data_IF_356693699409
#
_entry.id   IF_356693699409
#
_cell.length_a   1.000
_cell.length_b   1.000
_cell.length_c   1.000
_cell.angle_alpha   90.00
_cell.angle_beta   90.00
_cell.angle_gamma   90.00
#
_symmetry.space_group_name_H-M   'P 1'
#
loop_
_entity.id
_entity.type
_entity.pdbx_description
1 polymer ?
#
# COMPACT_ATOMS: atom_id res chain seq x y z
N UNK A 1 -13.86 0.48 -31.20
CA UNK A 1 -12.17 1.07 -31.39
C UNK A 1 -11.15 -0.43 -31.11
N UNK A 2 -10.44 -0.87 -31.99
CA UNK A 2 -10.33 -1.68 -32.19
C UNK A 2 -8.72 -1.94 -30.68
N UNK A 3 -8.85 -2.52 -29.95
CA UNK A 3 -7.44 -2.51 -28.83
C UNK A 3 -6.80 -3.89 -29.35
N UNK A 4 -6.00 -4.01 -29.34
CA UNK A 4 -4.78 -4.71 -29.99
C UNK A 4 -4.52 -6.23 -28.63
N UNK A 5 -4.38 -7.06 -29.26
CA UNK A 5 -3.73 -8.38 -28.78
C UNK A 5 -2.55 -7.78 -27.80
N UNK A 6 -2.22 -8.03 -26.46
CA UNK A 6 -0.91 -8.22 -25.93
C UNK A 6 -0.34 -9.42 -26.32
N UNK A 7 0.73 -9.58 -26.38
CA UNK A 7 1.75 -10.35 -26.51
C UNK A 7 2.57 -10.54 -25.50
N UNK A 8 2.37 -11.92 -24.48
CA UNK A 8 3.53 -11.61 -23.89
C UNK A 8 5.04 -12.10 -23.89
N UNK A 9 5.79 -10.87 -23.79
CA UNK A 9 6.80 -10.82 -23.87
C UNK A 9 8.14 -10.93 -23.10
N UNK A 10 8.34 -12.02 -23.20
CA UNK A 10 10.26 -12.33 -22.09
C UNK A 10 10.74 -11.15 -23.17
N UNK A 11 11.38 -10.78 -22.24
CA UNK A 11 12.74 -9.79 -22.31
C UNK A 11 13.86 -10.63 -21.74
N UNK A 12 14.95 -10.74 -22.27
CA UNK A 12 16.28 -11.74 -21.57
C UNK A 12 16.49 -10.81 -22.18
N UNK A 13 17.49 -9.45 -21.26
CA UNK A 13 18.27 -8.77 -20.83
C UNK A 13 19.46 -9.11 -21.02
N UNK A 14 20.55 -9.61 -21.92
CA UNK A 14 22.16 -9.90 -22.17
C UNK A 14 22.68 -8.92 -21.99
N UNK A 15 23.00 -8.29 -20.62
CA UNK A 15 24.60 -7.55 -20.36
C UNK A 15 25.22 -8.03 -20.12
N UNK A 16 26.42 -7.92 -21.45
CA UNK A 16 27.94 -8.25 -20.61
C UNK A 16 28.27 -7.23 -19.90
N UNK A 17 28.75 -7.55 -18.56
CA UNK A 17 29.62 -6.74 -17.47
C UNK A 17 31.23 -7.29 -17.39
N UNK A 18 32.33 -6.66 -17.32
CA UNK A 18 33.02 -7.01 -17.07
C UNK A 18 33.85 -7.17 -15.54
N UNK A 19 34.65 -8.72 -15.30
CA UNK A 19 35.01 -9.01 -13.83
C UNK A 19 34.97 -8.06 -12.79
N UNK A 20 34.13 -8.67 -11.76
CA UNK A 20 34.76 -8.22 -10.67
C UNK A 20 33.92 -7.30 -9.57
N UNK A 21 33.43 -8.02 -8.26
CA UNK A 21 32.89 -7.60 -7.32
C UNK A 21 31.52 -8.66 -6.45
N UNK A 22 31.57 -9.03 -5.31
CA UNK A 22 31.16 -10.40 -5.34
C UNK A 22 29.28 -10.08 -5.12
N UNK A 23 29.32 -11.26 -6.02
CA UNK A 23 28.26 -12.27 -6.12
C UNK A 23 26.91 -12.04 -4.87
N UNK A 24 26.43 -11.77 -3.78
CA UNK A 24 25.14 -12.22 -3.52
C UNK A 24 24.60 -12.30 -4.23
N UNK A 25 23.74 -13.60 -4.34
CA UNK A 25 22.73 -13.76 -5.80
C UNK A 25 21.55 -12.77 -5.20
N UNK A 26 21.26 -12.01 -5.92
CA UNK A 26 20.06 -11.01 -5.21
C UNK A 26 19.21 -11.87 -5.69
N UNK A 27 17.72 -12.01 -4.65
CA UNK A 27 16.79 -12.70 -5.02
C UNK A 27 16.14 -12.32 -6.50
N UNK A 28 15.51 -13.79 -7.14
CA UNK A 28 14.71 -13.29 -8.57
C UNK A 28 13.76 -12.78 -7.78
N UNK A 29 13.15 -11.63 -8.38
CA UNK A 29 11.99 -11.36 -8.19
C UNK A 29 10.98 -11.60 -9.09
N UNK A 30 9.60 -12.44 -8.66
CA UNK A 30 8.94 -12.89 -9.89
C UNK A 30 7.52 -11.97 -9.23
N UNK A 31 6.88 -11.76 -10.12
CA UNK A 31 5.12 -11.42 -10.16
C UNK A 31 4.74 -12.14 -11.27
N UNK A 32 3.44 -12.29 -10.40
CA UNK A 32 2.14 -12.76 -11.67
C UNK A 32 0.83 -12.13 -11.06
N UNK A 33 0.71 -11.08 -12.05
CA UNK A 33 -1.12 -10.47 -12.20
C UNK A 33 -1.81 -11.33 -12.64
N UNK A 34 -3.06 -11.96 -11.86
CA UNK A 34 -4.22 -11.57 -13.08
C UNK A 34 -5.46 -10.57 -12.87
N UNK A 35 -6.37 -11.19 -13.49
CA UNK A 35 -7.29 -10.13 -14.15
C UNK A 35 -8.33 -11.21 -15.10
N UNK A 36 -9.51 -10.97 -14.89
CA UNK A 36 -10.97 -11.83 -15.87
C UNK A 36 -9.96 -12.58 -17.02
N UNK A 37 -9.03 -11.57 -17.65
CA UNK A 37 -8.74 -12.51 -18.74
C UNK A 37 -7.88 -13.16 -19.07
N UNK A 38 -7.17 -13.96 -17.84
CA UNK A 38 -6.58 -14.43 -17.01
C UNK A 38 -6.91 -16.48 -17.95
N UNK A 39 -5.72 -17.01 -18.75
CA UNK A 39 -6.76 -18.41 -18.74
C UNK A 39 -6.65 -19.62 -18.07
N UNK A 40 -7.40 -20.18 -17.74
CA UNK A 40 -7.73 -21.28 -16.58
C UNK A 40 -7.76 -20.93 -15.57
N UNK A 41 -8.04 -19.57 -15.24
CA UNK A 41 -7.81 -18.63 -14.07
C UNK A 41 -7.10 -19.45 -12.71
N UNK A 42 -5.71 -19.61 -13.16
CA UNK A 42 -5.01 -20.52 -12.90
C UNK A 42 -3.51 -20.08 -13.45
N UNK A 43 -2.57 -19.96 -12.43
CA UNK A 43 -0.97 -19.42 -12.89
C UNK A 43 -0.04 -20.05 -11.80
N UNK A 44 1.14 -20.07 -11.92
CA UNK A 44 2.22 -20.65 -11.44
C UNK A 44 3.59 -19.34 -11.36
N UNK A 45 4.07 -18.99 -10.43
CA UNK A 45 5.44 -18.31 -10.13
C UNK A 45 6.30 -19.58 -9.33
N UNK A 46 7.44 -19.54 -10.00
CA UNK A 46 8.75 -19.67 -8.84
C UNK A 46 9.94 -19.01 -8.86
N UNK A 47 10.41 -18.57 -7.83
CA UNK A 47 12.02 -18.01 -7.11
C UNK A 47 12.61 -19.00 -6.32
N UNK A 48 13.67 -18.94 -6.35
CA UNK A 48 14.89 -19.27 -4.92
C UNK A 48 14.14 -20.90 -4.25
N UNK A 49 13.33 -22.05 -5.08
CA UNK A 49 13.13 -22.93 -5.10
C UNK A 49 11.84 -23.10 -3.92
N UNK A 50 10.91 -21.22 -4.15
CA UNK A 50 9.41 -21.15 -3.60
C UNK A 50 9.02 -21.18 -4.71
N UNK A 51 7.61 -22.18 -4.63
CA UNK A 51 6.83 -21.89 -6.01
C UNK A 51 5.61 -21.67 -5.22
N UNK A 52 4.53 -20.55 -5.91
CA UNK A 52 3.48 -20.09 -5.34
C UNK A 52 2.40 -20.15 -6.83
N UNK A 53 1.41 -20.89 -6.39
CA UNK A 53 0.07 -21.24 -7.48
C UNK A 53 -0.94 -20.92 -6.90
N UNK A 54 -1.54 -19.96 -7.53
CA UNK A 54 -2.94 -19.13 -7.66
C UNK A 54 -3.61 -19.74 -8.28
N UNK A 55 -5.44 -20.17 -8.25
CA UNK A 55 -6.06 -20.52 -8.65
C UNK A 55 -7.73 -19.93 -8.00
N UNK A 56 -8.46 -19.63 -9.32
CA UNK A 56 -9.72 -19.43 -8.92
C UNK A 56 -11.04 -20.09 -8.59
N UNK A 57 -11.71 -20.65 -8.51
CA UNK A 57 -12.96 -20.79 -8.18
C UNK A 57 -14.14 -20.38 -9.03
N UNK A 58 -14.88 -20.48 -10.00
CA UNK A 58 -15.93 -19.74 -9.87
C UNK A 58 -17.27 -20.45 -9.69
N UNK A 59 -17.88 -19.24 -8.69
CA UNK A 59 -19.01 -19.65 -8.17
C UNK A 59 -20.63 -18.75 -8.81
N UNK A 60 -20.89 -19.20 -9.39
CA UNK A 60 -22.43 -18.22 -9.93
C UNK A 60 -23.44 -18.45 -8.90
N UNK A 61 -23.87 -17.70 -8.81
CA UNK A 61 -24.95 -17.09 -7.43
C UNK A 61 -26.62 -17.55 -8.82
N UNK A 62 -27.34 -17.64 -8.01
CA UNK A 62 -28.99 -18.48 -8.75
C UNK A 62 -29.28 -16.71 -9.31
N UNK A 63 -28.77 -15.38 -9.58
CA UNK A 63 -29.26 -14.56 -10.19
C UNK A 63 -27.83 -14.57 -11.38
N UNK A 64 -27.32 -15.29 -11.39
CA UNK A 64 -26.38 -15.43 -12.83
C UNK A 64 -25.03 -14.88 -12.52
N UNK A 65 -24.86 -14.21 -11.33
CA UNK A 65 -23.29 -13.30 -11.19
C UNK A 65 -22.89 -14.47 -11.22
N UNK A 66 -21.05 -14.10 -11.36
CA UNK A 66 -20.31 -15.24 -11.03
C UNK A 66 -19.56 -14.45 -10.18
N UNK A 67 -18.93 -15.19 -8.72
CA UNK A 67 -18.17 -14.55 -8.14
C UNK A 67 -16.89 -15.92 -7.98
N UNK A 68 -15.83 -15.12 -8.43
CA UNK A 68 -14.08 -15.97 -7.93
C UNK A 68 -13.74 -16.12 -6.38
N UNK A 69 -13.41 -17.37 -6.29
CA UNK A 69 -12.60 -17.04 -4.84
C UNK A 69 -11.60 -18.39 -5.54
N UNK A 70 -10.34 -17.38 -4.72
CA UNK A 70 -8.84 -17.33 -4.98
C UNK A 70 -8.53 -18.85 -3.81
N UNK A 71 -7.49 -19.02 -4.33
CA UNK A 71 -7.11 -20.19 -3.39
C UNK A 71 -5.32 -19.95 -4.07
N UNK A 72 -4.43 -19.59 -3.43
CA UNK A 72 -2.94 -19.83 -3.04
C UNK A 72 -2.88 -20.83 -2.23
N UNK A 73 -1.68 -21.34 -3.13
CA UNK A 73 -0.82 -22.71 -2.70
C UNK A 73 0.44 -22.51 -2.94
N UNK A 74 1.51 -22.54 -1.68
CA UNK A 74 3.18 -22.53 -1.91
C UNK A 74 3.54 -23.80 -1.20
N UNK A 75 4.74 -23.96 -2.23
CA UNK A 75 5.48 -25.45 -2.11
C UNK A 75 7.06 -24.41 -2.15
N UNK A 76 7.24 -25.57 -1.20
CA UNK A 76 9.23 -25.16 -0.88
C UNK A 76 9.55 -26.33 -1.23
N UNK A 77 10.90 -26.47 -1.80
CA UNK A 77 11.13 -28.24 -2.91
C UNK A 77 9.97 -28.85 -3.20
N UNK A 78 9.20 -28.54 -4.29
CA UNK A 78 7.95 -29.28 -4.53
C UNK A 78 7.21 -29.74 -3.16
N UNK A 79 7.15 -29.48 -1.95
CA UNK A 79 6.23 -29.84 -0.77
C UNK A 79 5.50 -28.70 -0.66
N UNK A 80 4.31 -29.27 -0.63
CA UNK A 80 3.19 -27.65 0.23
C UNK A 80 3.60 -27.69 1.50
N UNK A 81 4.06 -26.35 1.66
CA UNK A 81 4.13 -26.16 3.13
C UNK A 81 2.83 -25.03 3.73
N UNK A 82 2.09 -24.39 2.54
CA UNK A 82 0.91 -23.34 2.56
C UNK A 82 -0.29 -23.30 2.05
N UNK A 83 -1.71 -23.73 2.07
CA UNK A 83 -2.83 -23.56 1.79
C UNK A 83 -3.72 -22.65 1.68
N UNK A 84 -4.16 -21.05 0.92
CA UNK A 84 -4.82 -20.51 1.54
C UNK A 84 -6.12 -20.09 0.69
N UNK A 85 -7.69 -20.22 0.93
CA UNK A 85 -8.35 -19.91 -0.07
C UNK A 85 -9.48 -18.55 0.65
N UNK A 86 -9.66 -17.65 0.20
CA UNK A 86 -9.67 -16.23 0.37
C UNK A 86 -11.54 -16.21 -0.04
N UNK A 87 -11.97 -14.88 0.55
CA UNK A 87 -13.22 -14.59 0.30
C UNK A 87 -13.57 -14.90 -1.24
N UNK A 88 -14.78 -14.78 -1.64
CA UNK A 88 -15.20 -14.48 -3.23
C UNK A 88 -15.23 -13.03 -3.79
N UNK A 89 -14.87 -12.48 -4.41
CA UNK A 89 -15.21 -11.41 -5.48
C UNK A 89 -15.66 -11.62 -6.65
N UNK A 90 -16.45 -10.50 -7.05
CA UNK A 90 -17.19 -10.32 -8.01
C UNK A 90 -15.87 -9.86 -9.48
N UNK A 91 -14.91 -9.51 -8.93
CA UNK A 91 -13.81 -9.31 -9.78
C UNK A 91 -12.18 -9.85 -9.22
N UNK A 92 -12.02 -10.80 -10.50
CA UNK A 92 -10.71 -11.25 -10.55
C UNK A 92 -9.40 -10.20 -10.70
N UNK A 93 -8.77 -9.57 -9.99
CA UNK A 93 -8.40 -8.57 -9.84
C UNK A 93 -6.96 -9.23 -8.33
N UNK A 94 -6.33 -9.24 -8.88
CA UNK A 94 -5.09 -10.02 -7.47
C UNK A 94 -3.39 -9.63 -8.53
N UNK A 95 -2.72 -9.77 -7.22
CA UNK A 95 -1.16 -9.99 -7.54
C UNK A 95 -0.58 -10.59 -6.68
N UNK A 96 0.22 -11.88 -7.12
CA UNK A 96 1.37 -12.99 -6.55
C UNK A 96 2.40 -12.21 -6.39
N UNK A 97 3.52 -12.12 -5.62
CA UNK A 97 4.63 -11.51 -6.20
C UNK A 97 6.01 -12.90 -4.94
N UNK A 98 6.86 -13.35 -5.66
CA UNK A 98 7.82 -13.59 -4.58
C UNK A 98 9.21 -13.06 -4.83
N UNK A 99 9.44 -12.44 -3.09
CA UNK A 99 10.58 -11.41 -3.13
C UNK A 99 11.17 -11.25 -1.70
N UNK A 100 12.35 -11.25 -1.64
CA UNK A 100 13.14 -10.99 -0.22
C UNK A 100 12.71 -10.39 0.40
N UNK A 101 11.96 -10.02 1.44
CA UNK A 101 11.55 -9.04 2.69
C UNK A 101 12.47 -9.09 3.83
N UNK A 102 12.70 -10.53 4.36
CA UNK A 102 13.24 -10.65 5.67
C UNK A 102 14.36 -11.86 5.40
N UNK A 103 15.75 -11.10 5.53
CA UNK A 103 16.56 -11.93 4.94
C UNK A 103 17.29 -13.26 6.41
N UNK A 104 16.14 -13.03 7.40
CA UNK A 104 16.68 -13.76 8.52
C UNK A 104 16.02 -15.40 8.69
N UNK A 105 14.75 -15.54 7.46
CA UNK A 105 14.44 -16.71 6.91
C UNK A 105 15.35 -17.60 5.90
N UNK A 106 14.90 -18.68 5.56
CA UNK A 106 15.71 -19.35 4.32
C UNK A 106 14.91 -19.33 3.02
N UNK A 107 14.00 -18.00 3.12
CA UNK A 107 13.11 -18.62 1.59
C UNK A 107 12.38 -17.00 1.53
N UNK A 108 12.74 -16.32 0.19
CA UNK A 108 11.88 -15.07 0.05
C UNK A 108 10.38 -15.42 -0.13
N UNK A 109 9.73 -14.55 0.70
CA UNK A 109 8.65 -14.10 0.82
C UNK A 109 7.31 -13.85 -0.47
N UNK A 110 6.20 -14.83 0.00
CA UNK A 110 5.09 -14.96 -0.83
C UNK A 110 4.08 -13.57 -0.61
N UNK A 111 4.08 -12.89 -1.75
CA UNK A 111 3.26 -11.43 -1.45
C UNK A 111 2.02 -12.14 -2.18
N UNK A 112 0.30 -12.17 -1.24
CA UNK A 112 -0.53 -11.84 -2.26
C UNK A 112 -1.58 -10.62 -1.93
N UNK A 113 -2.00 -9.95 -2.67
CA UNK A 113 -2.39 -8.77 -2.92
C UNK A 113 -3.70 -9.06 -3.41
N UNK A 114 -5.04 -9.07 -2.98
CA UNK A 114 -5.83 -8.91 -3.70
C UNK A 114 -7.10 -7.93 -3.91
N UNK A 115 -7.63 -7.10 -4.43
CA UNK A 115 -8.97 -6.38 -4.87
C UNK A 115 -10.23 -7.49 -3.75
N UNK A 116 -10.72 -6.60 -2.81
CA UNK A 116 -12.11 -6.86 -2.32
C UNK A 116 -13.08 -7.05 -2.78
N UNK A 117 -13.40 -5.40 -3.39
CA UNK A 117 -14.68 -5.29 -3.94
C UNK A 117 -15.33 -3.99 -3.35
N UNK A 118 -15.23 -2.77 -4.19
CA UNK A 118 -16.18 -1.62 -4.22
C UNK A 118 -15.31 -0.61 -4.83
N UNK A 119 -15.94 0.84 -4.90
CA UNK A 119 -15.54 1.67 -6.35
C UNK A 119 -14.05 2.58 -5.53
N UNK A 120 -13.63 2.65 -4.59
CA UNK A 120 -12.31 2.80 -3.77
C UNK A 120 -11.71 1.83 -3.16
N UNK A 121 -12.45 0.74 -3.19
CA UNK A 121 -12.57 -0.61 -1.95
C UNK A 121 -10.79 -1.71 -2.49
N UNK A 122 -10.41 -1.92 -1.72
CA UNK A 122 -9.45 -1.82 -0.98
C UNK A 122 -8.37 -3.61 -1.47
N UNK A 123 -7.13 -3.07 -2.04
CA UNK A 123 -6.28 -4.42 -1.92
C UNK A 123 -5.76 -4.81 -0.34
N UNK A 124 -6.60 -5.72 -0.03
CA UNK A 124 -6.11 -6.83 0.97
C UNK A 124 -4.88 -7.22 0.82
N UNK A 125 -3.58 -7.30 1.85
CA UNK A 125 -2.42 -7.68 1.63
C UNK A 125 -2.22 -8.56 2.52
N UNK A 126 -1.44 -9.57 1.88
CA UNK A 126 -1.40 -10.86 2.96
C UNK A 126 0.35 -11.19 2.40
N UNK A 127 1.25 -11.48 3.84
CA UNK A 127 2.71 -11.94 3.48
C UNK A 127 2.69 -13.18 3.84
N UNK A 128 3.30 -14.60 2.94
CA UNK A 128 3.65 -15.83 3.21
C UNK A 128 4.91 -15.53 3.88
N UNK A 129 5.73 -15.90 5.11
CA UNK A 129 7.00 -16.15 5.34
C UNK A 129 7.29 -17.10 5.99
N UNK A 130 8.20 -17.75 6.59
CA UNK A 130 8.74 -18.79 6.95
C UNK A 130 9.15 -18.01 8.33
N UNK A 131 8.37 -18.36 9.66
CA UNK A 131 8.79 -18.08 10.83
C UNK A 131 10.30 -18.64 11.02
N UNK A 132 11.16 -17.58 11.59
CA UNK A 132 12.98 -17.97 11.25
C UNK A 132 13.22 -18.90 12.60
N UNK A 133 12.33 -18.73 13.50
CA UNK A 133 12.87 -19.89 15.12
C UNK A 133 12.19 -21.12 14.91
N UNK A 134 11.58 -21.17 14.47
CA UNK A 134 10.71 -23.02 14.69
C UNK A 134 10.66 -23.61 12.37
N UNK A 135 10.88 -22.63 11.58
CA UNK A 135 10.68 -23.09 9.93
C UNK A 135 8.96 -23.24 9.75
N UNK A 136 8.31 -22.60 10.32
CA UNK A 136 7.25 -23.31 9.55
C UNK A 136 6.77 -21.83 9.36
N UNK A 137 5.81 -22.15 8.21
CA UNK A 137 5.32 -21.14 7.20
C UNK A 137 3.74 -20.39 7.77
N UNK A 138 4.00 -19.15 8.20
CA UNK A 138 2.98 -18.19 8.74
C UNK A 138 2.29 -17.07 7.43
N UNK A 139 1.23 -16.95 8.21
CA UNK A 139 0.82 -15.51 7.28
C UNK A 139 0.37 -14.40 7.85
N UNK A 140 0.76 -13.18 7.43
CA UNK A 140 1.33 -12.20 8.14
C UNK A 140 0.17 -10.79 7.72
N UNK A 141 -0.53 -10.88 7.70
CA UNK A 141 -1.84 -9.70 7.34
C UNK A 141 -1.23 -8.55 6.94
N UNK A 142 -1.02 -7.59 6.32
CA UNK A 142 -0.62 -6.05 6.39
C UNK A 142 -1.69 -5.32 6.23
N UNK A 143 -2.76 -5.66 5.73
CA UNK A 143 -4.32 -5.27 6.04
C UNK A 143 -4.75 -4.88 4.91
N UNK A 144 -5.63 -3.51 4.45
CA UNK A 144 -6.68 -3.41 3.22
C UNK A 144 -5.85 -1.67 3.41
N UNK A 145 -5.65 -1.17 2.02
CA UNK A 145 -5.29 -0.14 1.40
C UNK A 145 -5.97 0.07 0.14
N UNK A 146 -6.70 0.86 0.53
CA UNK A 146 -7.31 2.36 -1.00
C UNK A 146 -6.90 2.14 -1.99
N UNK A 147 -6.80 1.24 -3.03
CA UNK A 147 -6.38 1.47 -4.32
C UNK A 147 -6.48 0.12 -4.82
N UNK A 148 -5.89 -0.42 -6.17
CA UNK A 148 -5.54 -1.95 -6.64
C UNK A 148 -4.17 -2.75 -5.80
N UNK A 149 -4.53 -4.12 -6.32
CA UNK A 149 -3.16 -4.81 -6.00
C UNK A 149 -1.78 -4.17 -6.45
N UNK A 150 -0.76 -3.87 -5.83
CA UNK A 150 0.58 -3.34 -5.74
C UNK A 150 1.63 -4.43 -5.37
N UNK A 151 2.51 -4.53 -6.09
CA UNK A 151 4.13 -5.06 -6.00
C UNK A 151 4.23 -4.53 -4.44
N UNK A 152 5.14 -5.43 -4.22
CA UNK A 152 6.58 -4.96 -3.20
C UNK A 152 7.74 -4.49 -4.07
N UNK A 153 8.57 -3.18 -3.80
CA UNK A 153 9.45 -2.61 -4.25
C UNK A 153 10.75 -2.38 -3.39
N UNK A 154 12.25 -2.01 -4.18
CA UNK A 154 12.84 -2.57 -3.17
C UNK A 154 13.65 -0.44 -3.59
N UNK A 155 12.98 0.26 -2.99
CA UNK A 155 12.80 1.96 -2.69
C UNK A 155 14.32 2.32 -2.85
N UNK A 156 15.26 1.29 -1.83
CA UNK A 156 16.41 2.34 -1.45
C UNK A 156 17.48 1.18 -1.90
N UNK A 157 17.47 0.13 -2.61
CA UNK A 157 18.15 -0.53 -3.82
C UNK A 157 18.98 -1.57 -2.94
N UNK A 158 18.57 -2.08 -1.57
CA UNK A 158 19.46 -2.94 -0.47
C UNK A 158 19.07 -4.68 -0.95
N UNK A 159 18.25 -4.66 -1.43
CA UNK A 159 18.00 -6.14 -1.40
C UNK A 159 17.17 -6.49 -1.17
N UNK A 160 15.89 -5.76 -0.05
CA UNK A 160 15.15 -6.39 0.48
C UNK A 160 13.69 -5.47 0.17
N UNK A 161 13.02 -5.87 0.42
CA UNK A 161 12.05 -5.36 -0.27
C UNK A 161 10.82 -4.94 0.61
N UNK A 162 10.26 -3.91 0.16
CA UNK A 162 8.91 -3.48 0.95
C UNK A 162 7.77 -3.15 0.46
N UNK A 163 6.74 -3.22 1.24
CA UNK A 163 5.09 -2.53 0.77
C UNK A 163 5.52 -1.59 0.76
N UNK A 164 5.46 -0.40 -0.12
CA UNK A 164 5.43 0.98 -0.35
C UNK A 164 4.13 1.23 -0.99
N UNK A 165 3.54 2.11 -0.07
CA UNK A 165 1.92 2.48 -0.24
C UNK A 165 2.07 3.86 0.20
N UNK A 166 0.39 4.57 0.22
CA UNK A 166 -0.06 5.81 0.90
C UNK A 166 -0.62 5.75 2.28
N UNK A 167 -0.44 6.45 3.14
CA UNK A 167 -0.71 6.34 4.41
C UNK A 167 -2.05 6.75 4.28
N UNK A 168 -3.20 5.54 4.31
CA UNK A 168 -4.51 6.02 4.23
C UNK A 168 -5.55 6.64 5.39
N UNK A 169 -4.96 7.17 6.74
CA UNK A 169 -5.71 7.86 7.39
C UNK A 169 -5.92 9.44 6.83
N UNK A 170 -5.06 9.44 5.70
CA UNK A 170 -4.94 10.80 5.04
C UNK A 170 -6.43 11.18 3.99
N UNK A 171 -6.71 9.72 3.23
CA UNK A 171 -7.81 9.44 2.32
C UNK A 171 -9.92 9.84 3.20
N UNK A 172 -9.93 10.80 2.35
CA UNK A 172 -10.86 11.47 2.67
C UNK A 172 -11.27 11.87 4.03
N UNK A 173 -9.76 11.99 4.69
CA UNK A 173 -10.22 12.98 6.27
C UNK A 173 -10.74 14.26 5.75
N UNK A 174 -9.84 14.79 5.23
CA UNK A 174 -9.87 16.76 4.47
C UNK A 174 -10.57 17.17 3.66
N UNK A 175 -11.06 16.00 2.64
CA UNK A 175 -11.33 16.29 1.28
C UNK A 175 -11.86 14.66 0.75
N UNK A 176 -12.33 14.82 -0.63
CA UNK A 176 -12.58 13.59 -1.27
C UNK A 176 -11.21 12.45 -1.41
N UNK A 177 -11.44 11.74 -2.19
CA UNK A 177 -10.58 10.65 -2.85
C UNK A 177 -9.09 11.39 -3.41
N UNK A 178 -9.89 11.81 -4.78
CA UNK A 178 -9.02 12.85 -5.56
C UNK A 178 -8.37 14.03 -4.86
N UNK A 179 -9.19 14.65 -4.07
CA UNK A 179 -8.79 15.84 -3.42
C UNK A 179 -7.36 15.35 -2.10
N UNK A 180 -7.25 14.28 -1.97
CA UNK A 180 -6.46 13.59 -1.04
C UNK A 180 -5.24 13.35 -1.38
N UNK A 181 -4.02 13.87 -0.89
CA UNK A 181 -2.80 13.01 -1.35
C UNK A 181 -1.73 12.89 -0.35
N UNK A 182 -1.87 11.27 0.10
CA UNK A 182 -1.59 10.92 1.72
C UNK A 182 0.12 11.45 1.14
N UNK A 183 0.81 11.52 2.59
CA UNK A 183 2.24 11.18 2.36
C UNK A 183 2.72 8.97 2.39
N UNK A 184 4.12 8.99 1.70
CA UNK A 184 4.39 7.50 1.35
C UNK A 184 4.28 7.16 2.88
N UNK A 185 4.13 5.54 2.81
CA UNK A 185 3.83 4.91 3.66
C UNK A 185 5.29 3.44 3.25
N UNK A 186 5.62 3.32 4.26
CA UNK A 186 6.27 1.84 4.01
C UNK A 186 6.61 1.00 5.09
N UNK A 187 6.37 -0.35 4.89
CA UNK A 187 5.86 -1.76 5.38
C UNK A 187 7.45 -2.48 5.24
N UNK A 188 8.29 -2.41 6.27
CA UNK A 188 9.01 -3.45 6.33
C UNK A 188 8.89 -5.13 6.84
N UNK A 189 8.86 -6.03 6.53
CA UNK A 189 8.59 -7.56 7.20
C UNK A 189 9.82 -8.09 8.32
N UNK A 190 9.64 -7.76 9.51
CA UNK A 190 10.57 -8.59 10.70
C UNK A 190 10.27 -10.00 11.52
N UNK A 191 10.27 -11.30 10.61
CA UNK A 191 10.16 -12.25 11.23
C UNK A 191 8.75 -12.07 11.03
N UNK A 192 7.75 -11.92 11.77
CA UNK A 192 6.40 -12.05 11.84
C UNK A 192 5.77 -10.60 12.00
N UNK A 193 6.64 -9.75 12.41
CA UNK A 193 5.96 -8.24 12.57
C UNK A 193 6.15 -7.71 11.33
N UNK A 194 5.05 -6.64 11.21
CA UNK A 194 5.33 -5.62 10.35
C UNK A 194 5.24 -3.90 10.53
N UNK A 195 6.02 -3.12 10.36
CA UNK A 195 7.04 -2.28 10.97
C UNK A 195 6.52 -0.92 9.97
N UNK A 196 6.33 -0.16 10.59
CA UNK A 196 5.97 0.83 9.80
C UNK A 196 7.08 1.95 9.70
N UNK A 197 8.56 1.82 8.48
CA UNK A 197 9.61 2.41 8.91
C UNK A 197 9.36 3.38 7.96
N UNK A 198 8.68 4.15 7.51
CA UNK A 198 8.02 5.22 6.28
C UNK A 198 9.21 6.13 6.70
N UNK A 199 9.53 6.78 8.41
CA UNK A 199 10.60 7.74 8.86
C UNK A 199 11.87 7.56 9.42
N UNK A 200 12.17 6.29 8.29
CA UNK A 200 13.59 6.45 8.57
C UNK A 200 14.57 7.26 7.24
N UNK A 201 15.71 7.45 7.24
CA UNK A 201 16.35 8.52 6.50
C UNK A 201 17.10 7.86 4.87
N UNK A 202 17.10 6.29 5.39
CA UNK A 202 16.90 5.28 3.84
C UNK A 202 15.80 6.07 3.00
N UNK A 203 14.84 6.27 3.17
CA UNK A 203 13.41 6.63 2.52
C UNK A 203 13.46 8.26 2.39
N UNK A 204 13.79 8.60 2.70
CA UNK A 204 13.92 10.11 2.74
C UNK A 204 13.51 10.53 1.08
N UNK A 205 14.36 9.77 0.32
CA UNK A 205 14.18 10.05 -1.36
C UNK A 205 13.06 9.90 -1.87
N UNK A 206 11.93 9.65 -1.33
CA UNK A 206 10.45 8.76 -2.06
C UNK A 206 9.81 9.80 -1.56
N UNK A 207 9.80 10.13 0.04
CA UNK A 207 9.54 11.72 0.51
C UNK A 207 9.62 13.08 -0.58
N UNK A 208 10.30 13.20 -1.11
CA UNK A 208 11.36 14.07 -1.83
C UNK A 208 10.33 13.56 -3.06
N UNK A 209 10.41 12.94 -3.72
CA UNK A 209 9.73 12.72 -5.01
C UNK A 209 8.17 13.02 -4.67
N UNK A 210 7.92 12.20 -3.50
CA UNK A 210 6.32 12.82 -3.47
C UNK A 210 5.80 14.16 -2.91
N UNK A 211 6.87 14.86 -2.56
CA UNK A 211 6.54 16.32 -2.48
C UNK A 211 6.15 17.17 -3.84
N UNK A 212 7.51 16.35 -4.41
CA UNK A 212 7.34 17.20 -5.91
C UNK A 212 6.30 17.08 -6.74
N UNK A 213 5.36 16.12 -6.44
CA UNK A 213 4.33 15.41 -7.38
C UNK A 213 3.20 16.16 -6.58
N UNK A 214 3.38 16.17 -4.93
CA UNK A 214 2.21 17.08 -4.16
C UNK A 214 2.26 18.50 -4.24
N UNK A 215 3.22 19.02 -4.38
CA UNK A 215 3.91 20.34 -5.14
C UNK A 215 3.38 20.68 -6.42
N UNK A 216 3.08 20.26 -7.32
CA UNK A 216 2.04 20.40 -8.62
C UNK A 216 0.92 19.92 -8.36
N UNK A 217 0.43 18.69 -7.72
CA UNK A 217 -0.88 19.16 -7.44
C UNK A 217 -1.34 20.42 -6.25
N UNK A 218 -0.94 20.53 -5.18
CA UNK A 218 -1.61 22.36 -4.34
C UNK A 218 -1.46 23.57 -5.90
N UNK A 219 -0.62 23.23 -6.63
CA UNK A 219 -0.36 24.55 -7.40
C UNK A 219 -2.07 24.58 -8.99
N UNK A 220 -1.91 23.01 -9.19
CA UNK A 220 -3.55 22.98 -10.07
C UNK A 220 -4.66 23.19 -9.39
N UNK A 221 -4.70 22.54 -8.43
CA UNK A 221 -5.77 22.93 -7.07
C UNK A 221 -6.14 24.29 -7.06
N UNK A 222 -5.23 25.12 -7.06
CA UNK A 222 -5.98 27.06 -7.24
C UNK A 222 -6.43 27.18 -8.51
N UNK A 223 -5.74 26.19 -9.49
CA UNK A 223 -6.29 26.89 -10.83
C UNK A 223 -7.42 26.44 -10.93
N UNK A 224 -7.67 25.00 -10.39
CA UNK A 224 -8.60 23.97 -11.11
C UNK A 224 -9.92 24.38 -9.54
N UNK A 225 -9.72 25.10 -8.82
CA UNK A 225 -10.81 25.00 -7.84
C UNK A 225 -10.67 23.61 -6.72
N UNK A 226 -10.05 22.71 -7.26
CA UNK A 226 -9.87 21.56 -6.36
C UNK A 226 -9.74 21.55 -4.90
N UNK A 227 -10.13 20.87 -4.12
CA UNK A 227 -10.18 20.49 -2.39
C UNK A 227 -9.01 20.31 -1.61
N UNK A 228 -8.02 21.83 -1.67
CA UNK A 228 -6.72 21.45 -1.48
C UNK A 228 -6.13 21.25 -0.34
N UNK A 229 -6.98 20.75 0.94
CA UNK A 229 -6.53 20.79 2.39
C UNK A 229 -6.79 19.31 2.40
N UNK A 230 -6.96 18.46 1.68
CA UNK A 230 -6.61 17.09 1.86
C UNK A 230 -5.29 16.93 1.13
N UNK A 231 -4.65 17.62 0.12
CA UNK A 231 -3.31 17.63 -0.56
C UNK A 231 -2.24 18.75 0.88
N UNK A 232 -3.07 19.71 1.42
CA UNK A 232 -1.85 20.80 2.00
C UNK A 232 -1.95 19.47 3.30
N UNK A 233 -3.00 18.55 3.86
CA UNK A 233 -2.40 17.84 4.79
C UNK A 233 -1.23 16.89 4.96
N UNK A 234 -1.18 15.72 3.58
CA UNK A 234 -0.67 15.55 3.27
C UNK A 234 1.46 15.71 3.09
N UNK A 235 1.11 17.14 2.44
CA UNK A 235 2.44 18.30 2.14
C UNK A 235 3.12 18.04 3.60
N UNK A 236 1.81 18.80 4.62
CA UNK A 236 2.80 18.81 5.90
C UNK A 236 3.32 17.76 6.29
N UNK A 237 2.73 16.49 6.16
CA UNK A 237 3.00 15.36 6.77
C UNK A 237 4.12 15.15 6.49
N UNK A 238 4.36 15.04 4.96
CA UNK A 238 5.88 14.65 4.17
C UNK A 238 6.84 15.82 4.98
N UNK A 239 6.26 16.96 4.77
CA UNK A 239 7.43 17.98 5.48
C UNK A 239 7.97 17.73 6.64
N UNK A 240 7.09 16.87 7.88
CA UNK A 240 7.25 16.74 8.87
C UNK A 240 8.53 15.52 8.90
N UNK A 241 8.10 14.92 8.58
CA UNK A 241 9.27 13.04 7.96
C UNK A 241 10.34 14.15 7.50
N UNK A 242 10.76 15.26 6.94
CA UNK A 242 11.99 15.18 6.27
C UNK A 242 12.33 16.16 7.54
N UNK A 243 12.20 16.56 8.62
CA UNK A 243 12.52 17.41 9.51
C UNK A 243 11.94 19.23 9.17
N UNK A 244 11.01 19.83 8.03
CA UNK A 244 11.11 20.71 7.18
C UNK A 244 9.84 20.95 8.00
N UNK A 245 9.09 20.96 9.42
CA UNK A 245 7.64 21.20 9.44
C UNK A 245 7.26 22.39 9.43
N UNK A 246 8.24 23.03 9.78
CA UNK A 246 7.31 24.79 9.84
C UNK A 246 7.39 25.35 8.84
N UNK A 247 8.24 24.53 7.42
CA UNK A 247 7.84 25.47 6.10
C UNK A 247 6.59 24.53 5.70
N UNK A 248 6.47 23.40 5.54
CA UNK A 248 5.36 22.93 5.73
C UNK A 248 3.89 23.21 6.44
N UNK A 249 3.82 23.74 7.39
CA UNK A 249 2.86 24.12 7.92
C UNK A 249 2.91 26.24 8.09
N UNK A 250 3.67 26.41 7.45
CA UNK A 250 3.94 27.98 6.51
C UNK A 250 3.00 27.91 5.50
N UNK A 251 3.17 27.06 4.52
CA UNK A 251 2.95 27.10 3.26
C UNK A 251 0.93 26.68 3.49
N UNK A 252 0.81 25.87 4.12
CA UNK A 252 -0.88 25.20 4.32
C UNK A 252 -1.43 26.86 4.86
N UNK A 253 -0.94 27.09 6.25
CA UNK A 253 -1.64 28.48 6.73
C UNK A 253 -1.46 29.44 5.69
N UNK A 254 -1.04 29.57 4.46
CA UNK A 254 -1.10 30.73 3.24
C UNK A 254 -2.13 29.92 2.16
N UNK A 255 -2.39 28.70 2.41
CA UNK A 255 -3.01 28.24 0.93
C UNK A 255 -4.72 27.41 1.16
N UNK A 256 -4.31 27.02 3.12
CA UNK A 256 -5.89 25.70 2.90
C UNK A 256 -7.23 26.96 2.57
N UNK A 257 -8.37 26.20 2.40
CA UNK A 257 -9.55 26.73 1.99
C UNK A 257 -9.76 27.12 3.45
N UNK A 258 -10.48 28.12 3.98
CA UNK A 258 -10.87 28.28 4.81
C UNK A 258 -12.36 28.44 4.89
N UNK A 259 -13.12 28.29 3.87
CA UNK A 259 -14.69 27.63 3.96
C UNK A 259 -14.92 26.44 4.31
N UNK A 260 -13.87 25.68 3.84
CA UNK A 260 -14.21 23.96 3.94
C UNK A 260 -14.45 23.62 4.99
N UNK A 261 -15.22 22.89 5.52
CA UNK A 261 -15.82 22.43 6.95
C UNK A 261 -15.96 21.05 6.44
N UNK A 262 -15.02 20.09 5.86
CA UNK A 262 -15.44 18.88 5.71
C UNK A 262 -13.85 18.37 6.56
N UNK A 263 -14.11 17.80 7.46
CA UNK A 263 -12.97 16.73 8.51
C UNK A 263 -12.66 18.22 9.51
N UNK A 264 -13.74 18.93 10.17
CA UNK A 264 -13.39 19.32 11.39
C UNK A 264 -13.98 18.94 12.21
N UNK A 265 -15.26 17.72 12.04
CA UNK A 265 -15.72 16.68 12.78
C UNK A 265 -15.55 15.44 13.18
N UNK A 266 -14.76 15.13 14.27
CA UNK A 266 -14.37 13.60 14.75
C UNK A 266 -14.85 13.04 15.63
N UNK A 267 -15.36 11.79 15.63
CA UNK A 267 -16.12 11.11 16.68
C UNK A 267 -15.22 10.87 17.52
N UNK A 268 -15.19 11.07 19.17
CA UNK A 268 -14.82 9.91 20.07
C UNK A 268 -15.27 9.25 20.18
N UNK A 269 -14.59 8.07 19.65
CA UNK A 269 -15.10 6.61 20.43
C UNK A 269 -15.70 5.76 19.07
N UNK A 270 -16.58 5.02 19.30
CA UNK A 270 -17.20 4.24 18.13
C UNK A 270 -18.14 4.93 17.56
N UNK A 271 -18.60 4.52 16.36
CA UNK A 271 -19.93 4.61 15.91
C UNK A 271 -20.88 3.26 16.08
N UNK A 272 -22.07 3.54 16.81
CA UNK A 272 -23.04 2.77 16.91
C UNK A 272 -23.33 1.96 15.71
N UNK A 273 -24.16 0.82 15.42
CA UNK A 273 -25.24 0.18 14.40
C UNK A 273 -25.68 1.18 13.46
N UNK A 274 -25.99 2.09 13.87
CA UNK A 274 -26.75 3.46 13.10
C UNK A 274 -25.77 4.49 12.64
N UNK A 275 -24.80 4.51 13.09
CA UNK A 275 -23.40 5.53 12.62
C UNK A 275 -23.67 6.58 13.55
N UNK A 276 -24.54 6.52 15.02
CA UNK A 276 -23.77 7.56 15.71
C UNK A 276 -22.45 7.61 16.64
N UNK A 277 -21.74 8.50 16.34
CA UNK A 277 -20.65 8.97 17.77
C UNK A 277 -21.27 8.98 19.08
N UNK A 278 -20.76 7.27 19.75
CA UNK A 278 -21.04 6.93 21.00
C UNK A 278 -20.32 8.24 22.23
N UNK A 279 -19.12 8.52 21.77
CA UNK A 279 -18.75 9.54 22.40
C UNK A 279 -18.08 10.91 22.41
N UNK A 280 -19.14 11.10 21.41
CA UNK A 280 -19.76 12.60 21.58
C UNK A 280 -18.58 13.22 20.24
N UNK A 281 -19.07 14.00 19.50
CA UNK A 281 -18.41 14.80 18.29
C UNK A 281 -17.29 15.70 18.93
N UNK A 282 -16.14 15.66 18.20
CA UNK A 282 -15.50 16.66 18.79
C UNK A 282 -15.11 17.75 17.46
N UNK A 283 -15.40 19.07 17.66
CA UNK A 283 -15.61 19.83 16.55
C UNK A 283 -13.88 21.08 16.68
N UNK A 284 -13.80 21.29 15.75
CA UNK A 284 -12.28 22.05 15.38
C UNK A 284 -12.83 23.33 14.91
N UNK A 285 -12.57 24.33 15.13
CA UNK A 285 -12.95 25.86 15.06
C UNK A 285 -12.03 26.23 13.45
N UNK A 286 -11.60 25.16 13.14
CA UNK A 286 -10.46 25.31 11.85
C UNK A 286 -9.54 24.18 11.27
N UNK A 287 -9.19 23.93 9.51
CA UNK A 287 -8.40 22.68 9.38
C UNK A 287 -7.14 22.83 9.86
N UNK A 288 -6.22 23.92 10.03
CA UNK A 288 -5.20 24.03 11.04
C UNK A 288 -5.17 23.55 11.93
N UNK A 289 -6.37 23.59 13.42
CA UNK A 289 -6.32 22.78 14.26
C UNK A 289 -6.60 21.27 14.11
N UNK A 290 -7.62 21.04 13.37
CA UNK A 290 -8.17 19.64 13.39
C UNK A 290 -6.36 18.70 12.72
N UNK A 291 -6.13 19.33 11.65
CA UNK A 291 -4.77 18.99 10.97
C UNK A 291 -3.27 18.77 12.33
N UNK A 292 -2.98 19.78 13.11
CA UNK A 292 -2.47 19.54 14.33
C UNK A 292 -2.60 18.50 15.27
N UNK A 293 -4.20 18.32 15.90
CA UNK A 293 -4.40 17.45 16.13
C UNK A 293 -4.09 16.43 15.70
N UNK A 294 -4.68 15.81 14.71
CA UNK A 294 -4.21 14.65 13.68
C UNK A 294 -2.83 14.10 13.34
N UNK A 295 -2.04 15.20 13.13
CA UNK A 295 -0.73 14.72 12.92
C UNK A 295 0.26 14.78 14.13
N UNK A 296 -0.28 15.25 15.72
CA UNK A 296 0.03 14.95 16.78
C UNK A 296 -0.04 12.93 16.85
N UNK A 297 -1.54 12.87 16.96
CA UNK A 297 -1.87 11.37 17.17
C UNK A 297 -1.57 10.08 16.10
N UNK A 298 -1.37 10.39 14.39
CA UNK A 298 -0.75 10.14 13.82
C UNK A 298 0.67 9.60 13.87
N UNK A 299 1.49 10.32 14.66
CA UNK A 299 2.45 10.55 15.03
C UNK A 299 4.22 11.02 14.01
N UNK A 300 3.38 12.21 13.17
CA UNK A 300 3.94 12.89 12.35
C UNK A 300 4.71 14.29 12.80
N UNK A 301 4.45 14.66 13.82
CA UNK A 301 4.39 15.72 15.23
C UNK A 301 4.97 15.45 16.75
N UNK A 302 5.80 15.85 16.98
CA UNK A 302 5.82 16.40 18.27
C UNK A 302 4.91 16.68 18.89
N UNK A 303 4.57 16.33 20.13
CA UNK A 303 3.40 17.21 21.24
C UNK A 303 4.08 18.98 20.83
N UNK A 304 3.11 19.69 20.68
CA UNK A 304 3.64 21.09 20.76
C UNK A 304 4.94 21.72 19.73
N UNK A 305 5.24 20.85 18.70
CA UNK A 305 6.11 21.62 17.93
C UNK A 305 5.85 22.51 17.05
N UNK A 306 5.02 22.56 16.95
CA UNK A 306 3.87 23.46 15.81
C UNK A 306 3.13 24.54 16.87
N UNK A 307 3.48 25.67 16.84
CA UNK A 307 2.43 27.00 18.14
C UNK A 307 1.76 27.45 16.82
#
# INVERSE_FOLDING_TARGET
MGIKKAIATFFISTALFPLGFSSGAQAEVATLEFDYETPDHSGSITSQGVTANLSYAEQTNPEGWSNYVPTLTIQVDEREVLRRTEDSSFMMYSLVQIAEMDPKNDFPEVIFSQYSGGAHCCAMVQIFTQNPDNNTWEVVDLGAFDGGPIPVEDPDGNGIYEYVTSDNRFLYRYSSYAGSFPPVQVWQLDGLTLQDVSQEERFYPLHRERLQAMWAAIQNAETEGYEVNGMLAGYVATKAILGETQAGWNLMLNRYDRTSDWGLEECRGNFDDQGNCEGGLLTYDSFPAALKDFLEEANYLTAGEIK
#
